data_IF_976442425544
#
_entry.id   IF_976442425544
#
_cell.length_a   1.000
_cell.length_b   1.000
_cell.length_c   1.000
_cell.angle_alpha   90.00
_cell.angle_beta   90.00
_cell.angle_gamma   90.00
#
_symmetry.space_group_name_H-M   'P 1'
#
loop_
_entity.id
_entity.type
_entity.pdbx_description
1 polymer ?
#
# COMPACT_ATOMS: atom_id res chain seq x y z
N UNK A 1 -6.33 -11.33 -4.49
CA UNK A 1 -5.39 -11.55 -3.37
C UNK A 1 -5.22 -13.07 -3.23
N UNK A 2 -4.23 -13.88 -2.76
CA UNK A 2 -3.87 -14.93 -1.90
C UNK A 2 -3.73 -14.66 -0.84
N UNK A 3 -4.17 -15.70 -0.33
CA UNK A 3 -4.86 -15.73 1.30
C UNK A 3 -3.16 -15.82 2.56
N UNK A 4 -2.26 -16.50 1.56
CA UNK A 4 -1.22 -16.16 2.09
C UNK A 4 -0.49 -14.88 2.64
N UNK A 5 -0.38 -14.37 1.51
CA UNK A 5 0.15 -12.93 1.31
C UNK A 5 -0.57 -11.67 2.48
N UNK A 6 -1.73 -12.17 2.46
CA UNK A 6 -2.70 -11.27 3.43
C UNK A 6 -2.46 -11.71 5.37
N UNK A 7 -1.86 -12.62 5.21
CA UNK A 7 -1.32 -13.14 6.44
C UNK A 7 -0.03 -13.09 7.14
N UNK A 8 0.87 -13.23 5.46
CA UNK A 8 2.21 -12.40 5.76
C UNK A 8 2.39 -10.82 5.93
N UNK A 9 0.86 -10.17 5.73
CA UNK A 9 1.21 -8.69 5.48
C UNK A 9 0.44 -8.59 7.10
N UNK A 10 -0.47 -9.10 8.04
CA UNK A 10 -0.82 -9.11 9.16
C UNK A 10 0.43 -9.69 9.87
N UNK A 11 1.35 -10.16 9.92
CA UNK A 11 2.43 -10.42 10.60
C UNK A 11 3.34 -9.69 10.57
N UNK A 12 3.71 -9.32 9.23
CA UNK A 12 4.53 -7.89 9.31
C UNK A 12 4.27 -6.94 10.49
N UNK A 13 3.03 -5.96 10.24
CA UNK A 13 1.97 -5.10 10.66
C UNK A 13 2.30 -5.61 12.18
N UNK A 14 2.46 -6.60 12.88
CA UNK A 14 2.29 -6.79 14.01
C UNK A 14 3.60 -6.85 14.39
N UNK A 15 4.80 -6.94 14.23
CA UNK A 15 6.06 -6.86 13.81
C UNK A 15 6.09 -5.54 14.43
N UNK A 16 5.77 -4.91 12.90
CA UNK A 16 6.10 -2.72 13.22
C UNK A 16 5.46 -2.32 14.59
N UNK A 17 4.23 -2.77 15.03
CA UNK A 17 3.47 -2.76 16.15
C UNK A 17 4.39 -2.97 17.22
N UNK A 18 4.83 -4.08 17.25
CA UNK A 18 5.86 -4.45 18.35
C UNK A 18 6.58 -4.02 18.76
N UNK A 19 7.67 -3.88 17.51
CA UNK A 19 9.31 -3.33 17.86
C UNK A 19 9.48 -1.71 17.53
N UNK A 20 8.21 -1.25 16.99
CA UNK A 20 8.32 -0.05 16.31
C UNK A 20 7.41 1.05 17.44
N UNK A 21 6.79 0.90 18.03
CA UNK A 21 5.96 1.18 19.62
C UNK A 21 5.33 2.53 19.00
N UNK A 22 4.91 2.53 17.72
CA UNK A 22 4.42 3.73 17.27
C UNK A 22 2.86 2.69 16.17
N UNK A 23 1.80 3.07 16.62
CA UNK A 23 0.97 2.77 15.37
C UNK A 23 -0.11 3.84 14.35
N UNK A 24 1.43 4.38 13.88
CA UNK A 24 1.26 5.61 13.02
C UNK A 24 0.76 5.24 11.54
N UNK A 25 -0.07 5.55 10.51
CA UNK A 25 -0.04 4.87 9.69
C UNK A 25 1.21 4.90 8.42
N UNK A 26 1.75 5.72 8.51
CA UNK A 26 3.20 6.41 8.16
C UNK A 26 4.54 5.10 8.25
N UNK A 27 4.18 4.49 9.49
CA UNK A 27 5.07 3.02 9.97
C UNK A 27 4.53 2.11 9.59
N UNK A 28 3.34 1.94 8.87
CA UNK A 28 2.92 0.55 8.18
C UNK A 28 2.48 0.61 6.51
N UNK A 29 2.70 2.09 6.29
CA UNK A 29 2.90 2.58 4.70
C UNK A 29 3.44 1.65 3.83
N UNK A 30 4.52 1.27 4.19
CA UNK A 30 6.29 0.78 3.87
C UNK A 30 5.68 -0.91 3.38
N UNK A 31 4.94 -1.30 4.51
CA UNK A 31 4.73 -2.82 4.23
C UNK A 31 3.33 -3.03 3.89
N UNK A 32 2.59 -2.12 3.64
CA UNK A 32 1.20 -1.82 2.66
C UNK A 32 1.64 -1.59 1.21
N UNK A 33 2.35 -1.18 0.98
CA UNK A 33 3.35 -0.94 -0.42
C UNK A 33 3.62 -2.07 -0.74
N UNK A 34 4.72 -2.59 -0.28
CA UNK A 34 4.83 -4.13 -0.60
C UNK A 34 3.99 -5.48 -0.47
N UNK A 35 2.86 -5.17 0.03
CA UNK A 35 1.90 -6.17 -0.03
C UNK A 35 1.45 -6.16 -1.53
N UNK A 36 0.86 -4.80 -1.97
CA UNK A 36 0.47 -4.06 -3.40
C UNK A 36 1.02 -4.30 -4.29
N UNK A 37 2.60 -4.10 -3.76
CA UNK A 37 3.26 -4.46 -5.23
C UNK A 37 3.97 -5.54 -5.86
N UNK A 38 3.87 -6.43 -4.20
CA UNK A 38 3.94 -7.78 -4.86
C UNK A 38 2.45 -8.51 -5.74
N UNK A 39 1.52 -8.07 -5.18
CA UNK A 39 0.08 -7.94 -6.07
C UNK A 39 -0.14 -8.43 -7.09
N UNK A 40 0.22 -6.53 -7.37
CA UNK A 40 0.29 -6.09 -8.84
C UNK A 40 1.11 -6.77 -9.33
N UNK A 41 2.50 -6.97 -9.20
CA UNK A 41 3.41 -7.18 -10.30
C UNK A 41 3.36 -9.01 -10.60
N UNK A 42 2.22 -9.89 -9.79
CA UNK A 42 1.61 -11.15 -10.56
C UNK A 42 0.42 -11.16 -11.53
N UNK A 43 -0.12 -9.11 -11.68
CA UNK A 43 -0.94 -9.20 -12.69
C UNK A 43 -0.38 -8.03 -13.72
N UNK A 44 0.97 -7.95 -13.76
CA UNK A 44 1.44 -6.66 -15.23
C UNK A 44 0.51 -5.64 -14.17
N UNK A 45 0.49 -5.16 -13.41
CA UNK A 45 0.03 -3.76 -12.59
C UNK A 45 1.57 -3.22 -12.20
N UNK A 46 1.08 -1.46 -12.16
CA UNK A 46 2.26 -0.67 -11.80
C UNK A 46 1.56 0.06 -10.79
N UNK A 47 2.77 -0.23 -9.42
CA UNK A 47 2.05 0.39 -8.11
C UNK A 47 2.15 1.99 -8.00
N UNK A 48 2.20 2.73 -8.39
CA UNK A 48 2.57 4.48 -8.22
C UNK A 48 1.76 4.83 -6.52
N UNK A 49 2.73 4.86 -5.74
CA UNK A 49 2.89 5.35 -4.57
C UNK A 49 2.11 7.03 -4.21
N UNK A 50 2.94 7.68 -5.18
CA UNK A 50 2.57 9.31 -4.82
C UNK A 50 2.26 9.98 -6.26
N UNK A 51 0.55 9.31 -6.55
CA UNK A 51 0.12 9.76 -7.96
C UNK A 51 -1.24 10.90 -7.48
N UNK A 52 -0.60 12.42 -7.64
CA UNK A 52 -1.55 13.75 -7.50
C UNK A 52 -2.76 13.45 -8.60
N UNK A 53 -3.79 13.19 -8.15
CA UNK A 53 -4.95 13.12 -9.10
C UNK A 53 -5.73 14.27 -8.77
N UNK A 54 -6.11 14.94 -9.79
CA UNK A 54 -6.89 16.11 -10.03
C UNK A 54 -8.50 15.82 -10.35
N UNK A 55 -9.46 16.15 -9.71
CA UNK A 55 -10.89 15.67 -9.86
C UNK A 55 -11.24 16.39 -10.47
N UNK A 56 -12.94 15.84 -10.96
CA UNK A 56 -13.64 16.85 -11.80
C UNK A 56 -13.79 18.31 -11.02
N UNK A 57 -13.71 18.35 -9.67
CA UNK A 57 -14.08 19.17 -8.89
C UNK A 57 -12.98 20.49 -8.95
N UNK A 58 -11.94 19.71 -9.82
CA UNK A 58 -10.58 20.45 -9.50
C UNK A 58 -10.25 20.71 -8.19
N UNK A 59 -10.21 19.87 -7.42
CA UNK A 59 -9.39 19.53 -6.57
C UNK A 59 -8.24 18.45 -6.28
N UNK A 60 -7.20 18.93 -5.81
CA UNK A 60 -6.06 17.30 -5.98
C UNK A 60 -6.02 16.53 -4.48
N UNK A 61 -6.17 15.32 -5.15
CA UNK A 61 -6.26 14.45 -4.15
C UNK A 61 -4.93 13.22 -4.12
N UNK A 62 -4.61 13.16 -3.39
CA UNK A 62 -2.90 12.49 -2.94
C UNK A 62 -3.74 10.75 -2.01
N UNK A 63 -3.75 10.12 -3.16
CA UNK A 63 -3.88 8.59 -2.36
C UNK A 63 -2.78 8.20 -1.79
N UNK A 64 -3.42 7.33 -0.81
CA UNK A 64 -1.78 6.99 -0.22
C UNK A 64 -1.41 5.08 -1.10
N UNK A 65 -1.85 5.35 -2.05
CA UNK A 65 -1.24 4.28 -3.61
C UNK A 65 -2.44 4.22 -3.95
N UNK A 66 -1.86 4.33 -5.88
CA UNK A 66 -2.71 4.35 -7.01
C UNK A 66 -2.23 2.84 -7.56
N UNK A 67 -2.75 2.12 -8.26
CA UNK A 67 -2.74 0.84 -9.13
C UNK A 67 -3.08 1.44 -10.21
N UNK A 68 -2.45 1.11 -11.51
CA UNK A 68 -2.75 1.44 -12.88
C UNK A 68 -2.66 -0.04 -13.71
N UNK A 69 -3.81 -0.18 -14.54
CA UNK A 69 -2.85 -1.32 -15.50
C UNK A 69 -2.04 -0.69 -16.34
N UNK A 70 -1.03 -1.48 -16.85
CA UNK A 70 -0.15 -1.33 -17.42
C UNK A 70 0.03 -1.34 -19.01
#
# INVERSE_FOLDING_TARGET
>A
MSNLLIQNYHSEVEKIIQYGGSRKETSIRVDFQNLLNTYCSAKNFILIPELAYRTKHNTTVYPDGTVKDA
#
